data_IF_365049041864
#
_entry.id   IF_365049041864
#
_cell.length_a   1.000
_cell.length_b   1.000
_cell.length_c   1.000
_cell.angle_alpha   90.00
_cell.angle_beta   90.00
_cell.angle_gamma   90.00
#
_symmetry.space_group_name_H-M   'P 1'
#
loop_
_entity.id
_entity.type
_entity.pdbx_description
1 polymer ?
#
# COMPACT_ATOMS: atom_id res chain seq x y z
N UNK A 1 8.68 19.74 -2.14
CA UNK A 1 7.90 20.51 -3.67
C UNK A 1 6.89 19.59 -3.64
N UNK A 2 5.79 19.88 -4.80
CA UNK A 2 5.26 19.17 -4.89
C UNK A 2 5.42 18.83 -6.78
N UNK A 3 6.00 17.46 -6.88
CA UNK A 3 6.25 17.40 -8.06
C UNK A 3 4.58 17.07 -9.22
N UNK A 4 4.62 18.13 -9.81
CA UNK A 4 3.68 18.06 -10.90
C UNK A 4 3.54 17.05 -11.75
N UNK A 5 3.33 16.05 -12.32
CA UNK A 5 2.90 14.53 -13.35
C UNK A 5 3.09 13.43 -12.29
N UNK A 6 3.28 12.49 -13.10
CA UNK A 6 3.04 10.91 -12.69
C UNK A 6 4.58 10.43 -12.56
N UNK A 7 4.34 9.77 -10.84
CA UNK A 7 5.74 9.46 -10.17
C UNK A 7 6.57 8.70 -11.84
N UNK A 8 7.90 9.00 -11.31
CA UNK A 8 8.63 8.40 -12.49
C UNK A 8 8.36 7.00 -12.41
N UNK A 9 8.96 6.51 -13.12
CA UNK A 9 8.71 4.92 -13.44
C UNK A 9 10.21 4.47 -12.92
N UNK A 10 10.66 3.52 -12.13
CA UNK A 10 11.91 2.81 -11.66
C UNK A 10 13.28 2.47 -12.98
N UNK A 11 14.39 2.60 -12.62
CA UNK A 11 15.23 2.15 -13.88
C UNK A 11 14.81 1.16 -14.17
N UNK A 12 15.29 -0.19 -13.34
CA UNK A 12 14.62 -1.73 -13.94
C UNK A 12 13.39 -1.79 -14.94
N UNK A 13 12.48 -0.95 -14.13
CA UNK A 13 11.06 -0.77 -15.55
C UNK A 13 11.18 -0.25 -16.38
N UNK A 14 11.91 0.69 -16.54
CA UNK A 14 11.91 1.16 -18.35
C UNK A 14 13.47 0.82 -19.02
N UNK A 15 14.01 -0.09 -18.74
CA UNK A 15 15.29 -1.25 -18.96
C UNK A 15 14.44 -2.77 -19.22
N UNK A 16 13.36 -2.81 -18.56
CA UNK A 16 12.69 -3.99 -18.89
C UNK A 16 11.61 -3.28 -20.27
N UNK A 17 11.21 -2.73 -20.36
CA UNK A 17 10.13 -1.71 -21.19
C UNK A 17 11.15 -1.48 -22.90
N UNK A 18 12.45 -1.18 -22.59
CA UNK A 18 13.61 -0.97 -23.40
C UNK A 18 13.85 0.18 -23.87
N UNK A 19 13.41 1.24 -22.81
CA UNK A 19 13.59 2.69 -23.00
C UNK A 19 15.02 2.85 -23.30
N UNK A 20 15.10 3.11 -24.65
CA UNK A 20 16.91 4.14 -24.49
C UNK A 20 17.19 5.04 -23.65
N UNK A 21 16.20 5.45 -22.87
CA UNK A 21 16.34 6.53 -21.83
C UNK A 21 17.13 6.12 -20.68
N UNK A 22 15.85 5.05 -20.49
CA UNK A 22 17.30 4.32 -18.83
C UNK A 22 18.97 4.25 -18.72
N UNK A 23 19.47 4.26 -19.90
CA UNK A 23 20.60 4.32 -20.15
C UNK A 23 21.52 5.68 -18.87
N UNK A 24 20.45 6.42 -18.95
CA UNK A 24 21.06 7.90 -18.85
C UNK A 24 20.62 7.94 -16.95
N UNK A 25 19.82 7.05 -16.42
CA UNK A 25 19.39 6.95 -14.87
C UNK A 25 20.40 6.33 -14.31
N UNK A 26 20.58 6.72 -12.90
CA UNK A 26 21.54 5.86 -11.84
C UNK A 26 21.25 5.01 -12.02
N UNK A 27 22.24 3.92 -12.11
CA UNK A 27 22.94 2.47 -11.88
C UNK A 27 22.26 2.38 -10.02
N UNK A 28 23.04 3.14 -9.48
CA UNK A 28 23.09 2.70 -8.14
C UNK A 28 20.98 2.92 -7.70
N UNK A 29 20.39 2.72 -7.91
CA UNK A 29 19.09 3.10 -7.39
C UNK A 29 18.61 1.86 -6.39
N UNK A 30 18.23 2.15 -4.95
CA UNK A 30 18.31 1.59 -3.88
C UNK A 30 17.33 0.42 -4.25
N UNK A 31 17.54 -0.95 -3.69
CA UNK A 31 17.04 -2.08 -4.07
C UNK A 31 16.67 -3.03 -2.47
N UNK A 32 15.87 -2.41 -2.14
CA UNK A 32 15.55 -2.93 -0.31
C UNK A 32 15.94 -4.55 -0.74
N UNK A 33 16.62 -5.61 0.11
CA UNK A 33 16.41 -6.38 0.37
C UNK A 33 14.77 -7.34 0.56
N UNK A 34 15.14 -8.27 0.28
CA UNK A 34 14.00 -9.51 0.46
C UNK A 34 14.30 -9.89 2.03
N UNK A 35 12.86 -9.20 2.71
CA UNK A 35 12.79 -9.32 4.27
C UNK A 35 12.26 -10.85 4.31
N UNK A 36 13.59 -11.56 5.42
CA UNK A 36 13.14 -12.71 6.38
C UNK A 36 12.46 -12.54 7.47
N UNK A 37 13.10 -11.26 7.86
CA UNK A 37 12.45 -10.90 9.41
C UNK A 37 11.54 -9.78 9.88
N UNK A 38 10.31 -10.64 9.60
CA UNK A 38 9.18 -9.73 9.96
C UNK A 38 9.14 -8.85 11.33
N UNK A 39 9.46 -7.78 11.86
CA UNK A 39 8.83 -7.36 13.22
C UNK A 39 7.66 -6.72 13.29
N UNK A 40 7.04 -6.57 14.14
CA UNK A 40 5.39 -6.51 14.28
C UNK A 40 6.20 -5.51 16.00
N UNK A 41 5.09 -4.74 15.61
CA UNK A 41 5.40 -3.32 16.94
C UNK A 41 4.50 -3.77 18.19
N UNK A 42 5.06 -3.46 18.92
CA UNK A 42 4.19 -3.65 20.44
C UNK A 42 2.93 -3.37 20.60
N UNK A 43 2.15 -2.36 19.83
CA UNK A 43 1.19 -1.54 19.72
C UNK A 43 0.23 -2.42 18.83
N UNK A 44 1.19 -3.05 17.95
CA UNK A 44 0.11 -4.42 16.79
C UNK A 44 -0.37 -5.51 17.81
N UNK A 45 1.14 -5.73 18.10
CA UNK A 45 1.61 -7.26 18.82
C UNK A 45 -0.09 -7.40 20.28
N UNK A 46 -0.39 -6.09 20.86
CA UNK A 46 -0.81 -6.12 21.92
C UNK A 46 -2.11 -5.56 21.57
N UNK A 47 -3.03 -5.42 20.47
CA UNK A 47 -4.27 -5.27 19.81
C UNK A 47 -4.61 -6.24 18.87
N UNK A 48 -5.58 -7.59 19.23
CA UNK A 48 -5.88 -8.41 18.48
C UNK A 48 -6.14 -8.06 17.38
N UNK A 49 -6.82 -6.96 17.28
CA UNK A 49 -7.31 -6.30 15.37
C UNK A 49 -6.27 -6.39 14.53
N UNK A 50 -5.24 -5.35 15.03
CA UNK A 50 -3.96 -5.15 14.81
C UNK A 50 -3.40 -6.13 14.23
N UNK A 51 -3.51 -6.85 15.20
CA UNK A 51 -2.06 -8.39 15.23
C UNK A 51 -2.62 -9.96 13.69
N UNK A 52 -3.53 -9.25 14.11
CA UNK A 52 -4.56 -10.51 12.88
C UNK A 52 -4.32 -9.36 11.49
N UNK A 53 -4.62 -8.06 11.57
CA UNK A 53 -4.52 -7.39 10.32
C UNK A 53 -2.72 -7.46 9.91
N UNK A 54 -1.93 -7.02 10.74
CA UNK A 54 -0.92 -7.28 10.04
C UNK A 54 -0.44 -8.76 9.76
N UNK A 55 -0.89 -9.89 10.66
CA UNK A 55 -0.72 -11.14 9.86
C UNK A 55 -1.10 -11.41 8.41
N UNK A 56 -2.06 -10.99 8.17
CA UNK A 56 -2.99 -10.68 6.82
C UNK A 56 -2.17 -10.58 5.99
N UNK A 57 -1.71 -8.87 6.43
CA UNK A 57 -0.88 -8.15 5.11
C UNK A 57 0.16 -8.79 4.93
N UNK A 58 0.77 -9.23 5.74
CA UNK A 58 2.23 -9.55 5.46
C UNK A 58 1.92 -11.08 4.63
N UNK A 59 0.81 -11.67 4.96
CA UNK A 59 0.91 -13.18 4.24
C UNK A 59 0.90 -12.88 2.95
N UNK A 60 -0.32 -11.72 2.78
CA UNK A 60 -0.67 -11.10 0.79
C UNK A 60 0.67 -10.47 0.42
N UNK A 61 1.23 -9.74 1.21
CA UNK A 61 2.53 -9.18 0.15
C UNK A 61 3.81 -10.21 0.25
N UNK A 62 3.71 -10.97 0.97
CA UNK A 62 5.04 -12.25 0.78
C UNK A 62 4.41 -13.30 -0.76
N UNK A 63 3.09 -13.21 -0.33
CA UNK A 63 2.60 -14.17 -1.68
C UNK A 63 2.62 -13.35 -3.13
N UNK A 64 2.73 -11.98 -2.96
CA UNK A 64 2.63 -11.08 -4.36
C UNK A 64 4.18 -10.71 -4.45
N UNK A 65 5.21 -11.71 -3.61
CA UNK A 65 6.71 -11.05 -3.86
C UNK A 65 7.10 -9.97 -3.75
N UNK A 66 6.24 -9.05 -2.93
CA UNK A 66 6.31 -7.48 -2.87
C UNK A 66 7.42 -7.01 -0.96
N UNK A 67 7.44 -8.10 -0.43
CA UNK A 67 7.86 -7.93 0.71
C UNK A 67 9.75 -7.72 1.09
N UNK A 68 9.40 -6.46 1.33
CA UNK A 68 10.89 -6.00 1.58
C UNK A 68 11.24 -5.79 2.62
N UNK A 69 12.43 -5.16 3.44
CA UNK A 69 12.65 -4.42 4.58
C UNK A 69 12.36 -3.32 5.01
N UNK A 70 11.72 -2.61 3.72
CA UNK A 70 11.43 -1.03 3.54
C UNK A 70 9.86 -0.80 3.80
N UNK A 71 9.02 -2.63 3.30
CA UNK A 71 7.31 -1.82 4.14
C UNK A 71 7.20 -2.67 4.95
N UNK A 72 8.12 -2.94 5.99
CA UNK A 72 8.00 -3.72 7.73
C UNK A 72 7.09 -2.46 8.51
N UNK A 73 7.73 -1.19 8.20
CA UNK A 73 6.98 -0.28 9.23
C UNK A 73 5.85 0.23 8.76
N UNK A 74 5.89 -0.15 7.07
CA UNK A 74 4.50 0.67 6.71
C UNK A 74 3.26 -0.58 6.71
N UNK A 75 3.53 -1.09 6.76
CA UNK A 75 2.81 -2.88 7.29
C UNK A 75 2.32 -2.62 9.00
N UNK A 76 3.17 -2.79 9.49
CA UNK A 76 2.56 -1.99 11.07
C UNK A 76 1.45 -0.47 10.74
N UNK A 77 1.57 0.08 10.20
CA UNK A 77 0.82 1.31 10.25
C UNK A 77 -0.82 0.58 10.08
N UNK A 78 -0.31 -0.15 8.62
CA UNK A 78 -1.72 -0.74 7.55
C UNK A 78 -2.50 -1.22 8.94
N UNK A 79 -1.62 -2.06 9.79
CA UNK A 79 -2.45 -2.81 10.72
C UNK A 79 -3.24 -1.88 12.17
N UNK A 80 -2.27 -0.78 12.07
CA UNK A 80 -2.89 0.29 13.35
C UNK A 80 -4.08 0.89 13.07
N UNK A 81 -3.75 1.30 11.20
CA UNK A 81 -5.11 2.16 10.73
C UNK A 81 -6.22 1.08 10.85
N UNK A 82 -6.32 -0.37 10.45
CA UNK A 82 -7.64 -1.33 10.61
C UNK A 82 -8.08 -1.41 11.55
N UNK A 83 -7.55 -1.48 12.68
CA UNK A 83 -7.55 -1.33 14.19
C UNK A 83 -8.41 -0.15 14.67
N UNK A 84 -7.89 0.75 14.22
CA UNK A 84 -8.74 1.84 14.84
C UNK A 84 -9.92 2.56 14.04
N UNK A 85 -10.13 2.19 12.47
CA UNK A 85 -11.42 2.45 11.52
C UNK A 85 -11.94 1.24 12.26
N UNK A 86 -11.78 -0.02 12.68
CA UNK A 86 -12.96 -0.91 13.35
C UNK A 86 -13.41 -0.39 14.39
N UNK A 87 -12.62 0.07 15.62
CA UNK A 87 -12.66 0.40 16.58
C UNK A 87 -13.82 1.89 16.44
N UNK A 88 -13.17 2.64 16.22
CA UNK A 88 -14.22 4.07 15.47
C UNK A 88 -15.87 3.73 15.14
N UNK A 89 -15.74 2.52 14.04
CA UNK A 89 -16.71 2.37 13.57
C UNK A 89 -17.63 1.50 14.31
N UNK A 90 -17.35 0.64 15.41
CA UNK A 90 -18.07 -0.09 16.58
C UNK A 90 -18.45 0.98 17.40
N UNK A 91 -17.68 2.27 17.72
CA UNK A 91 -18.14 3.11 18.52
C UNK A 91 -19.40 3.80 18.02
N UNK A 92 -19.31 4.34 16.77
CA UNK A 92 -20.41 5.17 15.94
C UNK A 92 -21.78 3.76 16.03
N UNK A 93 -21.29 2.55 15.68
CA UNK A 93 -22.66 2.11 15.55
C UNK A 93 -22.83 1.80 16.84
N UNK A 94 -22.54 1.71 18.13
CA UNK A 94 -22.87 1.82 19.56
C UNK A 94 -23.72 3.21 19.94
N UNK A 95 -23.32 4.17 19.98
CA UNK A 95 -23.33 5.72 20.18
C UNK A 95 -23.99 5.91 19.22
N UNK A 96 -24.48 5.91 18.02
CA UNK A 96 -24.78 6.73 16.86
C UNK A 96 -24.14 7.82 15.77
N UNK A 97 -24.50 8.28 15.02
CA UNK A 97 -23.69 8.58 13.99
C UNK A 97 -23.57 10.28 14.18
N UNK A 98 -24.34 10.72 15.36
CA UNK A 98 -24.86 12.25 15.87
C UNK A 98 -24.55 12.58 17.53
N UNK A 99 -23.46 13.12 17.63
CA UNK A 99 -23.37 13.54 18.79
C UNK A 99 -24.10 15.07 19.64
N UNK A 100 -24.80 14.93 20.63
CA UNK A 100 -24.87 16.26 21.68
C UNK A 100 -24.61 16.92 22.43
N UNK A 101 -24.02 18.15 22.20
CA UNK A 101 -23.49 18.81 22.93
C UNK A 101 -23.86 20.58 23.76
N UNK A 102 -23.52 20.05 24.46
CA UNK A 102 -24.27 21.84 25.50
C UNK A 102 -22.81 23.01 25.02
N UNK A 103 -23.57 24.00 24.03
CA UNK A 103 -22.05 25.10 24.14
C UNK A 103 -21.85 25.92 24.98
N UNK A 104 -20.54 26.90 25.48
CA UNK A 104 -20.29 27.61 26.54
C UNK A 104 -21.63 28.28 26.23
N UNK A 105 -22.66 28.73 25.60
CA UNK A 105 -23.87 29.72 25.97
C UNK A 105 -24.84 28.93 26.40
N UNK A 106 -24.42 27.81 26.73
CA UNK A 106 -26.36 26.80 26.94
C UNK A 106 -27.08 25.99 25.93
N UNK A 107 -26.90 26.43 24.76
CA UNK A 107 -27.19 25.97 23.45
C UNK A 107 -27.00 24.51 22.98
N UNK A 108 -27.88 23.90 22.75
CA UNK A 108 -27.74 22.08 22.34
C UNK A 108 -27.27 22.38 21.13
N UNK A 109 -26.21 21.60 20.29
CA UNK A 109 -26.09 21.70 19.08
C UNK A 109 -25.30 20.09 18.73
N UNK A 110 -26.04 19.31 17.84
CA UNK A 110 -25.49 18.50 17.28
C UNK A 110 -24.88 18.34 16.08
N UNK A 111 -23.44 17.26 16.63
CA UNK A 111 -22.52 17.44 15.63
C UNK A 111 -22.64 16.05 14.76
N UNK A 112 -21.29 15.40 14.41
CA UNK A 112 -20.96 14.02 14.03
C UNK A 112 -20.49 13.77 15.04
N UNK A 113 -20.83 12.19 15.49
CA UNK A 113 -19.58 11.90 16.23
C UNK A 113 -18.54 11.77 16.02
N UNK A 114 -17.13 12.33 17.19
CA UNK A 114 -15.53 12.35 16.64
C UNK A 114 -14.75 10.86 16.19
N UNK A 115 -15.55 9.87 16.64
CA UNK A 115 -15.69 8.67 15.81
C UNK A 115 -15.39 8.44 14.72
N UNK A 116 -16.56 9.06 13.55
CA UNK A 116 -16.38 9.10 12.05
C UNK A 116 -15.21 9.93 11.58
N UNK A 117 -14.59 11.22 12.50
CA UNK A 117 -13.33 11.86 11.95
C UNK A 117 -12.06 10.98 12.19
N UNK A 118 -12.14 10.14 13.08
CA UNK A 118 -11.09 9.17 13.34
C UNK A 118 -11.62 8.13 11.88
N UNK A 119 -12.14 7.21 11.74
CA UNK A 119 -12.39 6.72 10.68
C UNK A 119 -11.96 6.91 9.81
N UNK A 120 -12.52 8.15 9.27
CA UNK A 120 -12.13 8.72 7.77
C UNK A 120 -10.56 9.06 7.72
N UNK A 121 -10.09 9.40 8.93
CA UNK A 121 -8.58 9.93 8.62
C UNK A 121 -7.97 8.36 8.60
N UNK A 122 -8.18 7.44 9.34
CA UNK A 122 -7.57 6.14 9.14
C UNK A 122 -8.01 5.60 7.85
N UNK A 123 -9.04 5.59 7.26
CA UNK A 123 -9.38 4.93 6.06
C UNK A 123 -8.48 5.68 4.98
N UNK A 124 -8.31 6.41 5.10
CA UNK A 124 -7.47 7.73 3.92
C UNK A 124 -6.17 7.37 3.75
N UNK A 125 -5.65 6.87 5.31
CA UNK A 125 -4.07 6.86 5.41
C UNK A 125 -3.88 5.09 4.51
N UNK A 126 -4.81 3.88 5.43
CA UNK A 126 -5.07 2.81 4.96
C UNK A 126 -5.52 2.87 3.20
N UNK A 127 -5.90 3.28 3.05
CA UNK A 127 -6.36 3.85 1.24
C UNK A 127 -5.03 3.62 0.17
N UNK A 128 -4.41 5.01 0.65
CA UNK A 128 -3.10 5.15 0.00
C UNK A 128 -1.83 4.44 0.50
N UNK A 129 -1.93 3.57 1.64
CA UNK A 129 -0.75 2.58 1.39
C UNK A 129 -1.55 1.17 0.31
N UNK A 130 -2.66 1.27 0.67
CA UNK A 130 -3.28 0.34 -0.53
C UNK A 130 -2.61 0.53 -1.77
N UNK A 131 -2.93 1.10 -2.15
CA UNK A 131 -2.30 1.61 -3.53
C UNK A 131 -0.75 1.97 -3.29
N UNK A 132 -0.14 2.44 -2.75
CA UNK A 132 1.52 2.33 -3.19
C UNK A 132 1.78 0.53 -3.42
N UNK A 133 0.63 -0.59 -2.47
CA UNK A 133 1.24 -1.61 -2.40
C UNK A 133 0.67 -2.86 -3.23
N UNK A 134 -0.04 -2.03 -3.98
CA UNK A 134 -0.55 -2.82 -5.54
C UNK A 134 -1.78 -3.85 -4.87
N UNK A 135 -2.19 -3.55 -3.45
CA UNK A 135 -3.24 -4.49 -3.09
C UNK A 135 -4.88 -4.27 -3.87
N UNK A 136 -5.06 -3.03 -5.03
CA UNK A 136 -6.23 -2.83 -5.27
C UNK A 136 -6.26 -3.45 -6.87
N UNK A 137 -7.17 -3.77 -7.59
CA UNK A 137 -6.93 -4.18 -8.80
C UNK A 137 -6.45 -2.91 -9.77
N UNK A 138 -6.87 -1.68 -9.49
CA UNK A 138 -6.17 -0.35 -10.64
C UNK A 138 -4.91 -0.63 -10.18
N UNK A 139 -4.11 -1.17 -8.67
CA UNK A 139 -2.64 -0.84 -8.65
C UNK A 139 -1.93 -1.84 -9.05
N UNK A 140 -2.66 -3.00 -8.94
CA UNK A 140 -2.05 -4.50 -9.72
C UNK A 140 -1.75 -4.06 -11.57
N UNK A 141 -2.77 -3.34 -11.98
CA UNK A 141 -2.57 -3.09 -13.24
C UNK A 141 -1.50 -2.19 -13.99
N UNK A 142 -1.41 -1.54 -12.72
CA UNK A 142 -0.30 -0.47 -12.79
C UNK A 142 1.14 -1.38 -12.71
N UNK A 143 1.03 -2.67 -12.17
CA UNK A 143 2.55 -3.37 -11.87
C UNK A 143 2.72 -4.06 -12.53
N UNK A 144 2.10 -4.17 -13.83
CA UNK A 144 2.64 -4.93 -14.95
C UNK A 144 3.87 -5.07 -15.34
N UNK A 145 4.55 -6.45 -14.80
CA UNK A 145 5.80 -7.06 -15.20
C UNK A 145 5.67 -6.96 -17.16
N UNK A 146 6.92 -6.09 -17.71
CA UNK A 146 7.46 -6.73 -18.98
C UNK A 146 7.49 -8.28 -19.09
N UNK A 147 6.73 -9.05 -19.94
CA UNK A 147 6.79 -10.07 -19.56
C UNK A 147 8.29 -10.75 -20.07
N UNK A 148 8.89 -11.29 -19.13
CA UNK A 148 10.33 -11.69 -19.26
C UNK A 148 9.99 -13.06 -20.75
N UNK A 149 9.11 -12.97 -20.88
CA UNK A 149 8.54 -14.48 -22.02
C UNK A 149 8.59 -13.85 -23.13
N UNK A 150 9.78 -13.46 -24.16
CA UNK A 150 10.12 -12.89 -25.23
C UNK A 150 11.57 -13.65 -25.30
N UNK A 151 11.89 -15.15 -25.09
CA UNK A 151 13.06 -15.36 -25.41
C UNK A 151 12.92 -15.74 -27.19
N UNK A 152 13.44 -14.96 -27.97
CA UNK A 152 13.87 -14.72 -29.18
C UNK A 152 13.14 -15.67 -30.23
N UNK A 153 11.91 -15.01 -30.29
CA UNK A 153 10.91 -15.53 -31.40
C UNK A 153 11.54 -14.88 -32.68
N UNK A 154 12.00 -13.89 -32.83
CA UNK A 154 13.00 -13.38 -34.00
C UNK A 154 14.05 -14.54 -34.08
N UNK A 155 14.86 -14.86 -33.11
CA UNK A 155 16.35 -15.68 -34.04
C UNK A 155 15.57 -17.15 -33.82
N UNK A 156 14.87 -17.53 -33.07
CA UNK A 156 14.00 -19.12 -33.50
C UNK A 156 12.88 -19.41 -34.64
N UNK A 157 12.89 -18.16 -35.52
CA UNK A 157 12.14 -17.84 -36.40
C UNK A 157 13.08 -17.82 -37.54
N UNK A 158 14.38 -17.37 -37.16
CA UNK A 158 15.24 -17.22 -38.52
C UNK A 158 16.23 -18.25 -38.58
N UNK A 159 16.16 -19.04 -37.74
CA UNK A 159 16.57 -20.41 -37.37
C UNK A 159 15.97 -21.29 -38.21
N UNK A 160 14.54 -21.30 -38.25
CA UNK A 160 13.85 -22.58 -38.94
C UNK A 160 13.68 -21.79 -40.53
N UNK A 161 14.10 -20.52 -40.91
CA UNK A 161 14.14 -20.40 -42.51
C UNK A 161 15.70 -20.12 -42.85
N UNK A 162 16.75 -21.05 -42.30
CA UNK A 162 18.04 -20.98 -42.96
C UNK A 162 18.41 -22.37 -42.59
N UNK A 163 18.00 -23.58 -42.32
CA UNK A 163 17.37 -24.81 -42.15
C UNK A 163 16.51 -25.38 -43.09
#
# INVERSE_FOLDING_TARGET
MATTGRKPKPRRLKELDGDPKSRFLSKNEPTPPVSDNVIEWDVVKNNPVAHRAFTDNVRILRTMKMLTDAEIPLINIMAICQARIEEAENQVESEGMISDYVNTKGERNSVAHPAVGVSMKYAQMLKCLCIEFGMTPSSRGRLELPNEEKGDDFASKLRSKIG
#
